data_IF_583834684725
#
_entry.id   IF_583834684725
#
_cell.length_a   1.000
_cell.length_b   1.000
_cell.length_c   1.000
_cell.angle_alpha   90.00
_cell.angle_beta   90.00
_cell.angle_gamma   90.00
#
_symmetry.space_group_name_H-M   'P 1'
#
loop_
_entity.id
_entity.type
_entity.pdbx_description
1 polymer ?
#
# COMPACT_ATOMS: atom_id res chain seq x y z
N UNK A 1 28.33 28.00 1.04
CA UNK A 1 26.84 27.75 1.66
C UNK A 1 26.38 26.75 0.99
N UNK A 2 26.48 25.64 1.58
CA UNK A 2 25.58 24.17 0.93
C UNK A 2 24.30 24.77 0.95
N UNK A 3 23.10 23.90 0.37
CA UNK A 3 21.96 23.75 0.66
C UNK A 3 21.75 22.90 1.88
N UNK A 4 20.58 23.33 3.11
CA UNK A 4 20.47 22.63 3.44
C UNK A 4 20.09 20.92 3.13
N UNK A 5 21.16 20.04 3.55
CA UNK A 5 20.71 18.68 2.69
C UNK A 5 19.05 18.37 3.83
N UNK A 6 18.41 18.14 3.12
CA UNK A 6 16.80 17.39 4.08
C UNK A 6 17.35 16.62 4.60
N UNK A 7 17.71 16.64 5.74
CA UNK A 7 17.78 15.57 7.09
C UNK A 7 16.03 15.08 7.29
N UNK A 8 15.50 14.09 5.97
CA UNK A 8 14.42 13.49 6.32
C UNK A 8 14.44 12.33 7.37
N UNK A 9 14.04 12.67 8.47
CA UNK A 9 13.50 11.96 9.24
C UNK A 9 13.67 10.40 9.38
N UNK A 10 15.04 10.44 9.76
CA UNK A 10 15.72 9.09 10.39
C UNK A 10 15.04 8.33 11.15
N UNK A 11 14.15 8.65 11.44
CA UNK A 11 13.29 8.30 12.78
C UNK A 11 11.80 8.44 12.91
N UNK A 12 11.38 9.32 11.48
CA UNK A 12 9.54 9.12 11.36
C UNK A 12 8.96 7.81 10.53
N UNK A 13 9.72 7.02 10.48
CA UNK A 13 9.17 5.18 9.45
C UNK A 13 10.37 4.55 9.43
N UNK A 14 9.97 3.67 10.24
CA UNK A 14 10.60 1.90 10.34
C UNK A 14 10.34 1.21 9.10
N UNK A 15 11.76 0.27 8.84
CA UNK A 15 11.29 -0.54 8.11
C UNK A 15 11.20 -2.10 8.00
N UNK A 16 10.21 -2.40 7.45
CA UNK A 16 9.82 -3.60 7.67
C UNK A 16 10.48 -4.41 6.34
N UNK A 17 10.89 -5.61 6.26
CA UNK A 17 11.34 -6.61 5.52
C UNK A 17 10.99 -8.45 5.89
N UNK A 18 9.76 -8.77 5.12
CA UNK A 18 9.50 -9.56 5.08
C UNK A 18 10.18 -10.88 3.99
N UNK A 19 11.02 -11.41 4.39
CA UNK A 19 11.81 -12.60 3.62
C UNK A 19 10.86 -13.74 3.03
N UNK A 20 10.00 -14.31 3.90
CA UNK A 20 9.45 -15.28 4.07
C UNK A 20 8.28 -15.03 2.72
N UNK A 21 7.85 -13.81 2.27
CA UNK A 21 6.93 -13.60 1.46
C UNK A 21 7.37 -12.31 0.48
N UNK A 22 8.90 -12.22 0.63
CA UNK A 22 10.13 -11.70 -0.35
C UNK A 22 9.35 -10.03 -0.61
N UNK A 23 8.56 -9.14 0.25
CA UNK A 23 8.20 -7.34 -0.02
C UNK A 23 9.26 -7.07 1.36
N UNK A 24 9.08 -5.82 0.94
CA UNK A 24 9.60 -4.51 1.88
C UNK A 24 8.54 -3.39 1.99
N UNK A 25 8.50 -2.41 2.82
CA UNK A 25 8.24 -1.63 2.97
C UNK A 25 8.67 -0.81 4.22
N UNK A 26 8.64 0.38 4.25
CA UNK A 26 8.14 1.64 5.21
C UNK A 26 6.98 1.90 5.97
N UNK A 27 6.93 2.16 7.15
CA UNK A 27 5.71 2.42 7.57
C UNK A 27 6.15 3.12 9.03
N UNK A 28 5.11 4.19 9.55
CA UNK A 28 5.07 5.59 10.15
C UNK A 28 5.55 4.83 11.68
N UNK A 29 6.68 5.26 12.29
CA UNK A 29 7.15 5.60 13.92
C UNK A 29 6.15 5.72 14.83
N UNK A 30 5.74 5.03 15.28
CA UNK A 30 3.94 4.81 16.18
C UNK A 30 3.32 4.11 16.00
N UNK A 31 3.36 3.64 14.80
CA UNK A 31 2.35 2.74 14.19
C UNK A 31 2.38 1.10 15.05
N UNK A 32 0.88 0.69 15.03
CA UNK A 32 1.21 -0.61 16.14
C UNK A 32 0.95 -1.62 15.28
N UNK A 33 1.50 -2.78 15.41
CA UNK A 33 0.97 -3.78 14.05
C UNK A 33 -0.04 -4.59 15.02
N UNK A 34 -1.05 -5.00 14.05
CA UNK A 34 -2.31 -5.95 14.46
C UNK A 34 -2.39 -6.97 12.96
N UNK A 35 -2.87 -8.02 14.39
CA UNK A 35 -3.15 -9.28 13.59
C UNK A 35 -4.33 -9.00 13.00
N UNK A 36 -4.81 -9.32 11.38
CA UNK A 36 -6.01 -9.34 11.10
C UNK A 36 -6.17 -10.08 10.42
N UNK A 37 -7.20 -11.29 10.03
CA UNK A 37 -7.62 -12.33 9.25
C UNK A 37 -7.38 -11.92 7.59
N UNK A 38 -6.74 -12.82 6.92
CA UNK A 38 -7.11 -12.47 5.37
C UNK A 38 -5.58 -11.67 5.04
N UNK A 39 -5.00 -10.70 6.44
CA UNK A 39 -4.23 -9.85 5.74
C UNK A 39 -2.63 -10.53 6.39
N UNK A 40 -1.74 -10.04 5.90
CA UNK A 40 -0.33 -10.90 6.14
C UNK A 40 0.31 -10.09 6.95
N UNK A 41 0.77 -8.56 7.08
CA UNK A 41 0.36 -7.70 8.11
C UNK A 41 -0.34 -6.23 7.92
N UNK A 42 -0.56 -6.05 9.11
CA UNK A 42 -1.11 -4.51 9.32
C UNK A 42 -0.37 -3.90 10.19
N UNK A 43 -0.22 -2.54 10.02
CA UNK A 43 0.05 -1.85 11.05
C UNK A 43 -1.24 -0.36 11.21
N UNK A 44 -1.21 0.21 11.99
CA UNK A 44 -2.40 1.23 12.22
C UNK A 44 -1.65 1.96 13.85
N UNK A 45 -1.96 3.54 13.26
CA UNK A 45 -2.14 4.45 13.96
C UNK A 45 -2.67 4.07 15.65
N UNK A 46 -2.46 4.49 16.83
CA UNK A 46 -3.38 4.09 17.90
C UNK A 46 -4.12 5.08 18.18
N UNK A 47 -3.54 6.71 17.79
CA UNK A 47 -4.75 7.79 17.92
C UNK A 47 -5.62 7.51 16.86
N UNK A 48 -5.33 7.22 15.60
CA UNK A 48 -6.26 7.80 14.62
C UNK A 48 -6.23 6.33 13.80
N UNK A 49 -7.47 5.51 14.13
CA UNK A 49 -7.56 3.91 13.32
C UNK A 49 -7.62 4.10 12.06
N UNK A 50 -8.22 5.15 11.33
CA UNK A 50 -8.30 5.43 9.91
C UNK A 50 -6.96 5.43 9.27
N UNK A 51 -5.65 5.91 9.98
CA UNK A 51 -4.22 5.89 9.62
C UNK A 51 -3.73 4.54 9.69
N UNK A 52 -3.71 3.84 8.76
CA UNK A 52 -3.11 2.23 8.62
C UNK A 52 -2.36 2.05 7.53
N UNK A 53 -1.87 0.65 7.31
CA UNK A 53 -1.14 0.38 6.44
C UNK A 53 -1.74 -1.32 6.51
N UNK A 54 -1.71 -1.91 5.13
CA UNK A 54 -1.45 -3.60 5.55
C UNK A 54 -1.49 -4.00 4.03
N UNK A 55 -0.89 -4.93 4.51
CA UNK A 55 -0.24 -5.61 3.35
C UNK A 55 -1.15 -7.10 3.18
N UNK A 56 -1.87 -7.55 1.63
CA UNK A 56 -2.27 -8.69 1.37
C UNK A 56 -1.69 -9.50 0.73
N UNK A 57 -1.51 -10.71 1.10
CA UNK A 57 -0.78 -11.47 -0.18
C UNK A 57 -1.61 -12.62 -0.60
N UNK A 58 -1.88 -12.82 -1.64
CA UNK A 58 -2.87 -14.25 -1.84
C UNK A 58 -1.49 -14.49 -3.31
N UNK A 59 -2.10 -16.12 -3.02
CA UNK A 59 -1.68 -16.69 -3.97
C UNK A 59 -2.24 -16.41 -5.61
N UNK A 60 -1.75 -16.37 -6.91
CA UNK A 60 -1.62 -16.19 -7.98
C UNK A 60 -0.91 -16.66 -9.26
N UNK A 61 -1.90 -17.37 -10.08
CA UNK A 61 -1.23 -18.41 -11.40
C UNK A 61 -0.68 -16.88 -12.45
N UNK A 62 -0.85 -15.97 -12.34
CA UNK A 62 -0.28 -14.50 -13.42
C UNK A 62 0.92 -14.38 -13.13
N UNK A 63 1.64 -13.77 -14.07
CA UNK A 63 2.83 -13.19 -13.83
C UNK A 63 3.23 -11.98 -13.67
N UNK A 64 2.23 -10.79 -14.36
CA UNK A 64 2.28 -10.10 -14.18
C UNK A 64 0.94 -9.35 -13.61
N UNK A 65 0.59 -7.90 -13.09
CA UNK A 65 -0.43 -7.08 -12.83
C UNK A 65 -1.48 -6.91 -13.87
N UNK A 66 -0.45 -6.83 -15.15
CA UNK A 66 -1.01 -6.26 -16.36
C UNK A 66 -2.21 -7.40 -16.90
N UNK A 67 -2.14 -8.59 -16.32
CA UNK A 67 -2.94 -9.88 -16.49
C UNK A 67 -4.03 -9.95 -16.33
N UNK A 68 -4.53 -8.89 -15.39
CA UNK A 68 -5.50 -8.83 -14.39
C UNK A 68 -6.58 -7.91 -15.32
N UNK A 69 -5.65 -6.93 -16.13
CA UNK A 69 -6.46 -6.00 -16.90
C UNK A 69 -6.02 -4.86 -16.54
N UNK A 70 -6.29 -3.52 -16.73
CA UNK A 70 -6.52 -1.82 -17.21
C UNK A 70 -5.79 -1.29 -15.53
N UNK A 71 -4.89 -0.90 -15.12
CA UNK A 71 -4.87 -0.02 -14.09
C UNK A 71 -6.33 0.54 -13.25
N UNK A 72 -7.11 1.01 -14.35
CA UNK A 72 -8.44 1.58 -13.51
C UNK A 72 -9.18 -0.05 -13.65
N UNK A 73 -9.37 -0.86 -14.10
CA UNK A 73 -10.55 -1.80 -13.74
C UNK A 73 -9.53 -2.72 -12.63
N UNK A 74 -8.89 -3.33 -12.39
CA UNK A 74 -8.15 -3.40 -11.35
C UNK A 74 -8.11 -2.76 -9.91
N UNK A 75 -7.98 -1.33 -10.41
CA UNK A 75 -7.93 -0.48 -8.71
C UNK A 75 -9.96 -0.39 -8.34
N UNK A 76 -10.45 -0.31 -9.50
CA UNK A 76 -12.00 -0.34 -9.16
C UNK A 76 -12.82 -1.74 -8.31
N UNK A 77 -12.14 -2.69 -9.08
CA UNK A 77 -12.26 -3.84 -8.34
C UNK A 77 -11.82 -4.10 -7.09
N UNK A 78 -10.73 -3.81 -7.08
CA UNK A 78 -10.10 -3.69 -5.73
C UNK A 78 -10.72 -3.25 -4.65
N UNK A 79 -11.23 -1.86 -5.09
CA UNK A 79 -11.51 -0.52 -4.35
C UNK A 79 -13.14 -1.05 -3.78
N UNK A 80 -13.44 -1.49 -4.78
CA UNK A 80 -15.44 -2.20 -4.52
C UNK A 80 -15.15 -3.14 -3.60
N UNK A 81 -14.89 -4.26 -4.12
CA UNK A 81 -14.77 -5.68 -3.79
C UNK A 81 -14.10 -5.64 -2.53
N UNK A 82 -12.79 -5.13 -2.04
CA UNK A 82 -12.24 -6.09 -1.27
C UNK A 82 -11.52 -4.65 -0.10
N UNK A 83 -11.52 -3.76 -0.89
CA UNK A 83 -10.53 -2.23 -0.32
C UNK A 83 -12.08 -0.88 0.74
N UNK A 84 -13.55 -1.98 0.61
CA UNK A 84 -14.33 -1.18 1.04
C UNK A 84 -15.02 -1.94 1.88
N UNK A 85 -15.63 -1.69 2.71
CA UNK A 85 -17.17 -2.57 3.02
C UNK A 85 -18.58 -2.48 2.80
N UNK A 86 -18.42 -3.12 3.31
CA UNK A 86 -20.21 -3.03 2.37
C UNK A 86 -21.43 -1.82 2.60
N UNK A 87 -21.70 -1.08 1.31
CA UNK A 87 -22.23 0.00 1.65
C UNK A 87 -21.45 1.55 1.80
N UNK A 88 -20.39 1.43 1.49
CA UNK A 88 -19.19 2.54 1.67
C UNK A 88 -19.25 3.45 0.06
N UNK A 89 -19.51 4.17 -0.44
CA UNK A 89 -19.49 4.45 -2.12
C UNK A 89 -17.86 4.67 -2.23
N UNK A 90 -17.79 3.93 -3.17
CA UNK A 90 -16.00 4.14 -3.96
C UNK A 90 -16.38 4.64 -4.65
N UNK A 91 -15.22 5.67 -4.47
CA UNK A 91 -14.67 6.61 -5.74
C UNK A 91 -13.14 6.62 -6.21
N UNK A 92 -12.75 6.40 -7.47
CA UNK A 92 -11.29 6.52 -7.88
C UNK A 92 -11.17 7.84 -8.24
N UNK A 93 -9.74 8.33 -7.58
CA UNK A 93 -9.06 9.54 -8.05
C UNK A 93 -8.35 8.95 -8.99
N UNK A 94 -7.54 8.20 -8.90
CA UNK A 94 -5.95 8.16 -9.92
C UNK A 94 -5.75 6.83 -10.18
N UNK A 95 -5.42 6.18 -10.59
CA UNK A 95 -4.81 4.72 -11.45
C UNK A 95 -4.11 5.15 -12.50
N UNK A 96 -2.83 4.90 -12.22
CA UNK A 96 -1.59 4.93 -12.91
C UNK A 96 -0.78 3.43 -12.73
N UNK A 97 0.40 3.21 -13.86
CA UNK A 97 0.64 2.21 -13.60
C UNK A 97 2.45 2.49 -13.71
N UNK A 98 3.11 1.36 -12.85
CA UNK A 98 5.19 2.10 -12.78
C UNK A 98 5.38 0.70 -12.92
N UNK A 99 6.34 0.98 -13.34
CA UNK A 99 7.63 -0.14 -13.52
C UNK A 99 9.11 0.14 -12.74
N UNK A 100 9.21 -1.00 -11.90
CA UNK A 100 10.17 -0.48 -10.92
C UNK A 100 11.18 -2.12 -10.92
N UNK A 101 12.36 -2.37 -11.09
CA UNK A 101 13.11 -3.50 -11.07
C UNK A 101 12.18 -4.41 -11.85
N UNK A 102 11.78 -4.08 -13.38
CA UNK A 102 11.47 -5.12 -14.20
C UNK A 102 10.19 -5.62 -13.79
N UNK A 103 9.65 -5.05 -12.68
CA UNK A 103 8.52 -5.36 -12.39
C UNK A 103 7.15 -4.26 -12.64
N UNK A 104 6.26 -4.56 -13.14
CA UNK A 104 5.15 -4.31 -13.07
C UNK A 104 4.25 -3.34 -12.01
N UNK A 105 3.78 -2.64 -11.20
CA UNK A 105 3.29 -1.84 -10.13
C UNK A 105 1.88 -1.22 -10.72
N UNK A 106 0.93 -1.41 -10.29
CA UNK A 106 -0.23 -0.38 -10.51
C UNK A 106 -0.36 0.45 -8.84
N UNK A 107 -0.48 1.42 -9.28
CA UNK A 107 -0.87 2.34 -7.74
C UNK A 107 -1.98 3.33 -8.09
N UNK A 108 -3.03 2.91 -7.56
CA UNK A 108 -4.20 3.83 -6.97
C UNK A 108 -4.66 4.44 -6.04
N UNK A 109 -5.52 5.66 -6.34
CA UNK A 109 -6.36 6.55 -5.23
C UNK A 109 -7.52 6.83 -5.22
N UNK A 110 -8.21 6.17 -4.19
CA UNK A 110 -9.58 5.98 -4.11
C UNK A 110 -10.19 6.98 -2.98
N UNK A 111 -11.44 6.98 -2.91
CA UNK A 111 -12.14 7.07 -1.61
C UNK A 111 -13.43 7.08 -1.60
N UNK A 112 -12.99 6.14 -0.21
CA UNK A 112 -14.49 5.92 0.18
C UNK A 112 -14.73 6.35 1.52
N UNK A 113 -16.33 6.51 0.82
CA UNK A 113 -16.75 7.30 1.29
C UNK A 113 -18.46 6.28 2.27
N UNK A 114 -18.11 6.16 3.64
CA UNK A 114 -19.12 5.53 4.65
C UNK A 114 -20.25 6.64 5.36
N UNK A 115 -20.65 6.45 5.45
CA UNK A 115 -22.12 7.01 6.72
C UNK A 115 -21.44 8.11 7.15
N UNK A 116 -20.25 7.46 8.01
CA UNK A 116 -20.03 8.82 9.35
C UNK A 116 -19.00 9.45 8.65
N UNK A 117 -18.35 9.05 7.97
CA UNK A 117 -16.51 8.76 7.73
C UNK A 117 -16.08 9.07 6.39
N UNK A 118 -15.34 9.33 5.50
CA UNK A 118 -14.91 9.58 4.10
C UNK A 118 -13.08 9.21 4.86
N UNK A 119 -12.67 8.20 3.87
CA UNK A 119 -11.22 7.54 4.25
C UNK A 119 -11.06 7.47 2.95
N UNK A 120 -9.75 8.20 2.38
CA UNK A 120 -8.51 8.45 1.59
C UNK A 120 -7.45 7.60 1.53
N UNK A 121 -7.39 6.42 0.53
CA UNK A 121 -6.77 5.39 0.08
C UNK A 121 -5.63 5.51 -0.44
N UNK A 122 -4.74 5.46 -0.44
CA UNK A 122 -3.81 4.69 -1.79
C UNK A 122 -3.36 3.44 -1.59
N UNK A 123 -3.21 2.70 -3.47
CA UNK A 123 -3.07 1.58 -3.20
C UNK A 123 -1.96 1.09 -4.33
N UNK A 124 -1.05 0.17 -3.67
CA UNK A 124 0.10 -0.54 -4.76
C UNK A 124 -0.33 -1.73 -4.73
N UNK A 125 -0.30 -2.31 -5.75
CA UNK A 125 -0.28 -3.83 -6.24
C UNK A 125 0.57 -4.24 -7.23
N UNK A 126 1.92 -5.45 -7.10
CA UNK A 126 2.00 -5.78 -7.81
C UNK A 126 2.27 -7.36 -7.85
N UNK A 127 2.90 -7.98 -8.64
CA UNK A 127 2.92 -9.25 -8.86
C UNK A 127 4.25 -10.03 -8.89
N UNK A 128 4.24 -11.37 -8.00
CA UNK A 128 5.96 -11.63 -8.02
C UNK A 128 5.91 -13.08 -7.34
N UNK A 129 7.30 -13.71 -6.96
CA UNK A 129 7.01 -14.86 -6.20
C UNK A 129 5.64 -15.78 -6.48
N UNK A 130 5.10 -15.51 -7.41
CA UNK A 130 3.38 -16.30 -7.49
C UNK A 130 2.56 -16.19 -6.75
N UNK A 131 2.76 -14.84 -6.10
CA UNK A 131 1.76 -14.24 -5.41
C UNK A 131 1.37 -12.52 -5.96
N UNK A 132 0.09 -12.31 -5.51
CA UNK A 132 -0.92 -10.84 -5.95
C UNK A 132 -0.56 -10.16 -4.38
N UNK A 133 0.70 -9.39 -4.08
CA UNK A 133 0.71 -8.47 -3.88
C UNK A 133 0.25 -7.15 -3.47
N UNK A 134 -1.11 -6.87 -2.37
CA UNK A 134 -1.83 -5.40 -2.07
C UNK A 134 -1.64 -4.66 -1.19
N UNK A 135 -0.70 -3.45 -1.42
CA UNK A 135 -0.37 -2.24 -0.09
C UNK A 135 -1.93 -1.89 -0.17
N UNK A 136 -2.07 -1.67 1.00
CA UNK A 136 -3.41 -0.67 0.59
C UNK A 136 -2.78 0.36 2.44
N UNK A 137 -2.50 1.83 2.19
CA UNK A 137 -2.89 2.55 3.40
C UNK A 137 -3.63 3.68 3.06
N UNK A 138 -4.00 4.79 4.10
CA UNK A 138 -4.67 5.66 3.92
C UNK A 138 -5.04 6.19 4.79
N UNK A 139 -5.98 7.76 5.44
CA UNK A 139 -5.79 8.32 6.24
C UNK A 139 -7.82 8.86 6.21
N UNK A 140 -7.67 9.68 7.56
CA UNK A 140 -9.55 10.41 6.73
C UNK A 140 -9.12 11.57 6.21
N UNK A 141 -9.93 11.90 5.00
CA UNK A 141 -9.58 12.52 4.10
C UNK A 141 -9.81 13.82 5.00
N UNK A 142 -10.29 14.20 6.14
CA UNK A 142 -10.16 15.66 7.04
C UNK A 142 -8.73 15.98 7.48
N UNK A 143 -7.60 15.40 7.10
CA UNK A 143 -6.15 14.67 7.64
C UNK A 143 -5.25 14.52 6.31
N UNK A 144 -5.95 14.32 5.05
CA UNK A 144 -5.40 13.68 3.98
C UNK A 144 -4.48 14.68 3.34
N UNK A 145 -4.52 16.29 3.43
CA UNK A 145 -3.56 17.18 3.19
C UNK A 145 -1.81 17.04 4.29
N UNK A 146 -2.24 16.28 5.73
CA UNK A 146 -1.10 16.48 6.30
C UNK A 146 -0.78 14.86 6.42
N UNK A 147 -1.01 13.87 5.46
CA UNK A 147 -0.78 12.74 5.52
C UNK A 147 -0.28 12.21 4.36
N UNK A 148 -0.90 12.81 3.61
CA UNK A 148 -0.68 12.46 1.80
C UNK A 148 1.02 12.11 1.73
N UNK A 149 2.09 13.02 2.31
CA UNK A 149 3.53 12.70 1.67
C UNK A 149 3.97 11.69 2.33
N UNK A 150 3.32 11.41 3.68
CA UNK A 150 3.97 10.18 4.50
C UNK A 150 3.06 8.80 3.76
N UNK A 151 2.10 8.90 3.72
CA UNK A 151 1.36 7.60 2.52
C UNK A 151 2.11 7.64 1.69
N UNK A 152 2.25 8.70 0.79
CA UNK A 152 2.69 8.52 -0.59
C UNK A 152 4.15 8.01 -0.40
N UNK A 153 5.37 8.20 0.94
CA UNK A 153 6.74 7.67 1.09
C UNK A 153 6.10 6.17 1.54
N UNK A 154 5.00 5.45 1.87
CA UNK A 154 4.94 4.24 2.15
C UNK A 154 5.09 3.87 1.27
N UNK A 155 3.87 4.07 -0.05
CA UNK A 155 3.81 3.49 -0.94
C UNK A 155 4.61 3.62 -2.00
N UNK A 156 6.04 4.51 -2.15
CA UNK A 156 6.57 4.65 -3.06
C UNK A 156 8.11 3.45 -2.64
N UNK A 157 7.98 3.37 -1.16
CA UNK A 157 8.88 2.17 -0.30
C UNK A 157 8.42 0.87 -0.60
N UNK A 158 7.35 0.57 -1.17
CA UNK A 158 7.15 -0.89 -1.25
C UNK A 158 7.96 -1.19 -2.66
N UNK A 159 8.16 -2.44 -1.74
CA UNK A 159 9.14 -2.87 -3.26
C UNK A 159 8.81 -4.57 -2.99
N UNK A 160 8.91 -5.54 -4.16
CA UNK A 160 8.50 -6.71 -3.93
C UNK A 160 9.69 -7.16 -4.58
N UNK A 161 10.63 -7.85 -3.62
CA UNK A 161 11.51 -8.36 -4.37
C UNK A 161 11.40 -9.75 -4.52
N UNK A 162 12.44 -10.35 -6.18
CA UNK A 162 12.58 -11.77 -5.90
C UNK A 162 13.06 -12.37 -4.68
N UNK A 163 12.65 -13.38 -4.07
CA UNK A 163 13.19 -14.44 -3.16
C UNK A 163 14.45 -14.85 -3.82
N UNK A 164 15.28 -14.42 -4.55
CA UNK A 164 16.63 -15.33 -5.04
C UNK A 164 17.11 -15.09 -4.22
N UNK A 165 17.40 -16.92 -3.76
CA UNK A 165 17.92 -17.71 -3.65
C UNK A 165 19.52 -17.38 -2.74
N UNK A 166 19.71 -17.74 -1.38
CA UNK A 166 21.23 -17.40 -1.00
C UNK A 166 22.06 -18.20 -2.12
N UNK A 167 22.84 -17.45 -2.37
CA UNK A 167 24.07 -17.87 -3.59
C UNK A 167 25.13 -18.39 -2.17
N UNK A 168 25.46 -19.93 -2.55
CA UNK A 168 26.28 -20.80 -1.64
C UNK A 168 27.98 -20.33 -1.18
#
# INVERSE_FOLDING_TARGET
>A
MPPPSSTADKGAFVPLKDTQDGYSLLYPFGWQEVTVRGQDQVFKDVIEPLESVAVAVVPTDKQTVSDFGSPAEVAVTLADRVLSAPGQEVRLIKAEKSTRDEREYYRFEFVAKGKTFQRHALVAVAVGNGNFYTLVTGSNERRWNKMQDKLNTIIDSFTVGNSYVAET
#
